data_IF_582736515544
#
_entry.id   IF_582736515544
#
_cell.length_a   1.000
_cell.length_b   1.000
_cell.length_c   1.000
_cell.angle_alpha   90.00
_cell.angle_beta   90.00
_cell.angle_gamma   90.00
#
_symmetry.space_group_name_H-M   'P 1'
#
loop_
_entity.id
_entity.type
_entity.pdbx_description
1 polymer ?
#
# COMPACT_ATOMS: atom_id res chain seq x y z
N UNK A 1 17.86 23.79 -22.04
CA UNK A 1 17.20 22.17 -21.97
C UNK A 1 18.01 21.61 -21.73
N UNK A 2 17.82 20.56 -20.66
CA UNK A 2 18.90 19.54 -20.70
C UNK A 2 17.58 18.09 -21.42
N UNK A 3 18.08 17.72 -22.08
CA UNK A 3 17.03 16.67 -22.37
C UNK A 3 17.39 15.49 -22.65
N UNK A 4 17.17 15.22 -20.77
CA UNK A 4 17.17 14.00 -19.83
C UNK A 4 15.74 13.94 -19.39
N UNK A 5 14.91 14.19 -20.43
CA UNK A 5 13.45 13.46 -20.15
C UNK A 5 13.36 12.39 -20.71
N UNK A 6 12.85 11.28 -19.34
CA UNK A 6 12.40 9.91 -19.72
C UNK A 6 11.04 9.46 -19.86
N UNK A 7 10.52 8.24 -20.34
CA UNK A 7 9.21 8.20 -20.61
C UNK A 7 8.92 7.91 -19.21
N UNK A 8 9.36 7.80 -18.09
CA UNK A 8 8.88 7.90 -16.88
C UNK A 8 8.33 9.04 -16.25
N UNK A 9 9.40 10.39 -16.33
CA UNK A 9 9.01 11.70 -16.07
C UNK A 9 7.48 11.85 -16.82
N UNK A 10 7.56 11.14 -17.75
CA UNK A 10 5.69 11.54 -18.24
C UNK A 10 4.64 10.68 -17.53
N UNK A 11 4.99 9.63 -17.30
CA UNK A 11 4.33 8.92 -16.28
C UNK A 11 4.21 9.57 -15.29
N UNK A 12 4.81 10.28 -14.13
CA UNK A 12 4.90 10.48 -13.12
C UNK A 12 4.16 12.12 -13.31
N UNK A 13 4.44 12.97 -14.11
CA UNK A 13 3.83 13.91 -14.50
C UNK A 13 2.18 13.64 -14.55
N UNK A 14 1.95 12.64 -15.43
CA UNK A 14 0.47 12.76 -15.76
C UNK A 14 -0.23 12.14 -14.05
N UNK A 15 -0.10 10.99 -13.64
CA UNK A 15 0.00 10.17 -12.22
C UNK A 15 0.07 11.69 -11.26
N UNK A 16 0.71 12.29 -10.72
CA UNK A 16 1.16 13.66 -10.14
C UNK A 16 0.01 14.43 -10.18
N UNK A 17 -0.33 15.26 -11.71
CA UNK A 17 -1.43 15.90 -11.74
C UNK A 17 -2.96 15.67 -12.45
N UNK A 18 -3.04 14.16 -11.85
CA UNK A 18 -4.84 13.51 -12.40
C UNK A 18 -5.02 13.71 -11.12
N UNK A 19 -6.39 14.36 -10.93
CA UNK A 19 -7.31 15.02 -9.80
C UNK A 19 -7.65 13.13 -9.12
N UNK A 20 -8.18 12.25 -10.46
CA UNK A 20 -8.06 11.06 -10.19
C UNK A 20 -7.68 10.56 -9.16
N UNK A 21 -6.32 10.29 -9.46
CA UNK A 21 -4.57 10.16 -8.72
C UNK A 21 -4.71 10.12 -7.31
N UNK A 22 -4.44 11.97 -7.38
CA UNK A 22 -4.53 12.72 -6.60
C UNK A 22 -5.80 12.22 -4.80
N UNK A 23 -6.90 12.19 -5.66
CA UNK A 23 -7.90 11.58 -5.05
C UNK A 23 -7.76 9.99 -4.06
N UNK A 24 -7.37 9.50 -5.12
CA UNK A 24 -6.95 7.70 -4.32
C UNK A 24 -5.83 8.16 -3.65
N UNK A 25 -4.90 8.38 -4.12
CA UNK A 25 -3.69 8.41 -3.16
C UNK A 25 -3.94 9.54 -2.12
N UNK A 26 -4.53 10.40 -1.75
CA UNK A 26 -5.08 11.05 -0.90
C UNK A 26 -6.08 10.04 0.32
N UNK A 27 -7.04 9.51 -0.31
CA UNK A 27 -7.82 8.56 0.52
C UNK A 27 -7.28 7.27 0.71
N UNK A 28 -6.18 6.48 0.11
CA UNK A 28 -5.31 5.15 0.32
C UNK A 28 -4.71 6.08 1.99
N UNK A 29 -4.16 7.26 2.17
CA UNK A 29 -3.07 7.48 3.02
C UNK A 29 -4.14 8.30 4.36
N UNK A 30 -5.44 8.53 4.06
CA UNK A 30 -6.35 9.14 5.11
C UNK A 30 -7.98 8.50 5.27
N UNK A 31 -7.41 7.16 5.32
CA UNK A 31 -9.18 6.43 5.74
C UNK A 31 -9.31 7.08 7.17
N UNK A 32 -10.94 6.85 6.88
CA UNK A 32 -11.62 7.00 7.97
C UNK A 32 -11.87 8.48 8.26
N UNK A 33 -10.92 9.51 7.43
CA UNK A 33 -11.15 10.80 7.84
C UNK A 33 -12.71 11.56 7.33
N UNK A 34 -12.94 12.53 7.92
CA UNK A 34 -14.24 12.89 7.19
C UNK A 34 -14.04 13.74 5.73
N UNK A 35 -14.83 13.33 4.97
CA UNK A 35 -15.08 13.72 3.51
C UNK A 35 -14.61 15.48 3.26
N UNK A 36 -14.99 16.29 4.32
CA UNK A 36 -14.49 17.70 4.10
C UNK A 36 -12.99 17.93 4.52
N UNK A 37 -12.28 17.36 4.70
CA UNK A 37 -11.00 17.30 5.05
C UNK A 37 -10.02 17.10 4.00
N UNK A 38 -10.79 15.97 2.57
CA UNK A 38 -10.72 16.04 1.00
C UNK A 38 -10.93 16.68 0.16
N UNK A 39 -11.80 17.64 0.70
CA UNK A 39 -12.35 19.04 -0.13
C UNK A 39 -11.46 19.88 -0.11
N UNK A 40 -10.92 20.26 1.44
CA UNK A 40 -10.04 21.15 1.45
C UNK A 40 -8.74 20.70 0.96
N UNK A 41 -8.54 19.66 1.39
CA UNK A 41 -6.71 19.60 0.95
C UNK A 41 -6.62 19.53 -0.33
N UNK A 42 -7.78 18.62 -1.13
CA UNK A 42 -7.28 18.77 -2.78
C UNK A 42 -8.09 19.85 -3.37
N UNK A 43 -8.66 20.88 -2.88
CA UNK A 43 -9.30 22.17 -3.14
C UNK A 43 -10.17 21.88 -4.29
N UNK A 44 -11.34 20.84 -3.76
CA UNK A 44 -12.42 20.17 -4.70
C UNK A 44 -13.55 20.88 -3.83
N UNK A 45 -14.90 21.15 -5.17
CA UNK A 45 -15.93 20.59 -4.74
C UNK A 45 -16.74 20.37 -4.56
N UNK A 46 -17.54 19.57 -3.74
CA UNK A 46 -18.41 18.40 -3.39
C UNK A 46 -19.03 18.14 -4.73
N UNK A 47 -19.39 18.82 -5.42
CA UNK A 47 -20.19 18.05 -6.85
C UNK A 47 -18.74 17.65 -7.49
N UNK A 48 -17.46 18.35 -7.91
CA UNK A 48 -16.26 17.54 -8.42
C UNK A 48 -16.06 16.15 -7.72
N UNK A 49 -15.85 15.79 -6.71
CA UNK A 49 -15.24 15.02 -5.66
C UNK A 49 -16.25 13.88 -6.19
N UNK A 50 -17.56 13.55 -6.02
CA UNK A 50 -18.30 12.82 -5.97
C UNK A 50 -18.80 12.00 -7.34
N UNK A 51 -18.05 13.14 -8.36
CA UNK A 51 -18.25 13.12 -9.69
C UNK A 51 -16.77 12.36 -10.19
N UNK A 52 -15.61 12.69 -9.61
CA UNK A 52 -14.36 11.89 -9.64
C UNK A 52 -14.94 11.12 -8.68
N UNK A 53 -15.75 10.08 -8.01
CA UNK A 53 -15.26 9.33 -6.93
C UNK A 53 -15.76 8.10 -8.11
N UNK A 54 -17.20 8.25 -8.77
CA UNK A 54 -18.07 7.67 -9.16
C UNK A 54 -16.93 7.46 -10.85
N UNK A 55 -17.04 8.05 -11.21
CA UNK A 55 -15.61 7.72 -12.56
C UNK A 55 -14.82 6.61 -12.46
N UNK A 56 -14.11 6.57 -10.90
CA UNK A 56 -12.70 5.99 -10.56
C UNK A 56 -13.67 4.55 -10.09
N UNK A 57 -14.33 4.97 -9.72
CA UNK A 57 -15.09 3.44 -9.36
C UNK A 57 -15.83 3.01 -10.68
N UNK A 58 -16.12 3.28 -11.30
CA UNK A 58 -16.79 3.25 -12.76
C UNK A 58 -15.45 2.07 -13.42
N UNK A 59 -14.25 2.65 -13.45
CA UNK A 59 -12.81 2.30 -14.05
C UNK A 59 -12.54 1.27 -13.34
N UNK A 60 -12.15 1.12 -12.33
CA UNK A 60 -11.65 0.25 -11.38
C UNK A 60 -12.83 -0.99 -11.48
N UNK A 61 -13.94 -0.65 -11.51
CA UNK A 61 -14.33 -2.06 -11.23
C UNK A 61 -14.98 -3.06 -12.40
N UNK A 62 -14.08 -2.15 -13.82
CA UNK A 62 -14.24 -3.28 -14.72
C UNK A 62 -13.12 -4.35 -14.65
N UNK A 63 -11.65 -3.78 -14.07
CA UNK A 63 -10.91 -4.80 -14.04
C UNK A 63 -10.15 -5.21 -12.45
N UNK A 64 -10.62 -4.58 -11.22
CA UNK A 64 -10.74 -5.02 -10.17
C UNK A 64 -11.74 -4.51 -9.50
N UNK A 65 -12.28 -5.33 -8.33
CA UNK A 65 -13.13 -5.96 -7.76
C UNK A 65 -12.99 -4.45 -6.67
N UNK A 66 -12.84 -3.04 -6.87
CA UNK A 66 -12.73 -2.07 -6.32
C UNK A 66 -13.85 -0.94 -6.14
N UNK A 67 -13.61 -0.06 -5.18
CA UNK A 67 -15.10 0.87 -4.98
C UNK A 67 -14.54 2.09 -4.08
N UNK A 68 -14.82 3.22 -4.37
CA UNK A 68 -14.41 4.63 -3.00
C UNK A 68 -15.75 4.78 -2.60
N UNK A 69 -15.77 4.29 -1.34
CA UNK A 69 -16.64 4.73 -0.29
C UNK A 69 -16.27 6.76 0.42
N UNK A 70 -17.32 7.18 0.71
CA UNK A 70 -17.16 8.42 1.42
C UNK A 70 -17.56 8.79 2.37
N UNK A 71 -18.47 7.58 3.16
CA UNK A 71 -18.95 7.78 4.43
C UNK A 71 -18.58 6.31 5.49
N UNK A 72 -17.92 5.73 5.98
CA UNK A 72 -16.64 7.01 5.81
C UNK A 72 -15.89 6.91 5.24
N UNK A 73 -15.05 7.96 4.43
CA UNK A 73 -13.56 7.69 3.59
C UNK A 73 -13.11 6.77 3.71
N UNK A 74 -13.36 5.74 2.60
CA UNK A 74 -12.61 4.55 2.64
C UNK A 74 -12.55 4.11 0.93
N UNK A 75 -11.01 3.18 0.65
CA UNK A 75 -11.27 2.20 -0.32
C UNK A 75 -11.70 0.84 -0.26
N UNK A 76 -12.37 0.40 -0.61
CA UNK A 76 -12.93 -0.96 -0.48
C UNK A 76 -13.11 -1.89 -1.27
N UNK A 77 -13.38 -3.20 -1.16
CA UNK A 77 -13.94 -4.36 -2.02
C UNK A 77 -12.68 -5.48 -2.01
N UNK A 78 -12.14 -6.20 -3.25
CA UNK A 78 -11.28 -7.10 -2.68
C UNK A 78 -9.73 -6.71 -2.71
N UNK A 79 -9.39 -7.06 -1.10
CA UNK A 79 -7.74 -6.55 -0.84
C UNK A 79 -7.12 -7.18 -1.12
N UNK A 80 -7.11 -8.42 -2.27
CA UNK A 80 -5.61 -8.43 -3.09
C UNK A 80 -5.86 -7.67 -4.34
N UNK A 81 -6.91 -6.94 -4.67
CA UNK A 81 -7.25 -6.16 -5.90
C UNK A 81 -6.15 -4.93 -5.14
N UNK A 82 -6.75 -4.34 -4.27
CA UNK A 82 -6.57 -3.32 -3.50
C UNK A 82 -4.86 -3.04 -3.32
N UNK A 83 -4.39 -4.29 -2.85
CA UNK A 83 -3.38 -4.02 -2.59
C UNK A 83 -2.30 -4.21 -3.76
N UNK A 84 -2.62 -5.10 -4.70
CA UNK A 84 -2.16 -5.05 -6.18
C UNK A 84 -1.77 -3.86 -6.78
N UNK A 85 -3.48 -2.65 -6.86
CA UNK A 85 -3.21 -1.16 -7.48
C UNK A 85 -2.22 -0.56 -7.19
N UNK A 86 -2.61 -0.38 -5.74
CA UNK A 86 -1.74 0.72 -5.52
C UNK A 86 0.21 0.15 -5.37
N UNK A 87 0.53 -1.07 -4.94
CA UNK A 87 1.53 -1.76 -5.43
C UNK A 87 1.99 -1.08 -6.99
N UNK A 88 1.31 -1.43 -7.81
CA UNK A 88 1.53 -0.84 -9.18
C UNK A 88 1.37 0.51 -9.32
N UNK A 89 0.45 1.10 -8.84
CA UNK A 89 0.23 2.74 -8.70
C UNK A 89 1.64 3.53 -8.06
N UNK A 90 2.32 3.23 -6.99
CA UNK A 90 3.26 3.59 -6.00
C UNK A 90 4.53 3.24 -7.01
N UNK A 91 5.13 2.19 -7.46
CA UNK A 91 5.84 1.77 -8.73
C UNK A 91 5.85 2.82 -9.53
N UNK A 92 5.19 3.63 -10.56
CA UNK A 92 4.78 4.05 -11.34
C UNK A 92 4.78 5.22 -11.29
N UNK A 93 4.19 5.90 -10.11
CA UNK A 93 3.69 7.38 -9.32
C UNK A 93 5.47 8.19 -8.69
N UNK A 94 6.14 7.40 -8.32
CA UNK A 94 7.44 8.03 -7.86
C UNK A 94 8.29 7.02 -8.15
N UNK A 95 9.61 8.00 -8.20
CA UNK A 95 11.02 7.76 -8.45
C UNK A 95 11.32 6.07 -7.80
N UNK A 96 12.11 5.58 -8.41
CA UNK A 96 12.64 4.31 -7.34
C UNK A 96 13.25 4.35 -6.60
N UNK A 97 13.72 5.66 -6.09
CA UNK A 97 14.82 5.98 -5.05
C UNK A 97 13.53 6.30 -4.01
N UNK A 98 13.14 7.05 -4.32
CA UNK A 98 11.72 7.81 -3.44
C UNK A 98 10.73 6.54 -2.55
N UNK A 99 10.28 7.53 -1.58
CA UNK A 99 9.61 6.62 -0.34
C UNK A 99 8.37 7.11 -0.48
N UNK A 100 7.51 6.91 -0.42
CA UNK A 100 6.28 7.84 -0.34
C UNK A 100 5.46 7.60 0.60
N UNK A 101 5.72 6.91 1.66
CA UNK A 101 5.02 6.27 2.83
C UNK A 101 5.73 6.78 4.49
N UNK A 102 4.72 8.55 5.03
CA UNK A 102 5.24 9.01 5.80
C UNK A 102 5.58 8.45 7.27
N UNK A 103 4.63 8.05 7.37
CA UNK A 103 4.07 7.25 8.88
C UNK A 103 4.99 5.76 8.84
N UNK A 104 6.10 5.54 8.15
CA UNK A 104 6.66 3.67 8.17
C UNK A 104 7.97 4.66 7.58
N UNK A 105 8.89 4.43 8.08
CA UNK A 105 10.61 4.85 7.72
C UNK A 105 10.83 3.71 6.80
N UNK A 106 11.19 3.90 6.01
CA UNK A 106 12.00 3.19 4.64
C UNK A 106 12.67 1.93 5.66
N UNK A 107 13.75 2.46 6.67
CA UNK A 107 14.71 1.63 7.32
C UNK A 107 14.12 0.50 8.30
N UNK A 108 13.10 1.16 8.79
CA UNK A 108 12.41 -0.06 9.70
C UNK A 108 11.89 -1.15 8.70
N UNK A 109 11.36 -0.75 7.72
CA UNK A 109 10.65 -1.71 6.62
C UNK A 109 11.77 -2.48 6.42
N UNK A 110 12.78 -2.40 5.68
CA UNK A 110 14.04 -2.93 4.98
C UNK A 110 14.35 -4.16 6.14
N UNK A 111 14.68 -3.50 7.50
CA UNK A 111 14.66 -4.34 9.01
C UNK A 111 13.56 -5.72 8.69
N UNK A 112 12.37 -5.37 8.68
CA UNK A 112 11.43 -5.93 8.76
C UNK A 112 11.34 -6.91 7.44
N UNK A 113 11.59 -6.77 6.06
CA UNK A 113 11.79 -7.07 5.38
C UNK A 113 13.10 -8.57 5.04
N UNK A 114 14.29 -7.70 5.64
CA UNK A 114 15.31 -8.47 5.62
C UNK A 114 15.36 -9.59 6.41
N UNK A 115 14.18 -9.87 8.05
CA UNK A 115 14.04 -10.57 8.85
C UNK A 115 13.55 -12.10 7.82
N UNK A 116 12.61 -11.85 7.19
CA UNK A 116 11.98 -12.48 6.52
C UNK A 116 12.57 -13.25 5.37
N UNK A 117 13.43 -12.40 4.47
CA UNK A 117 13.56 -13.08 3.18
C UNK A 117 15.24 -13.67 3.17
N UNK A 118 15.94 -13.55 4.56
CA UNK A 118 17.60 -13.63 4.49
C UNK A 118 17.48 -15.34 4.37
N UNK A 119 16.51 -15.46 5.60
CA UNK A 119 16.55 -17.10 6.26
C UNK A 119 15.89 -17.86 4.79
N UNK A 120 15.50 -17.19 3.64
CA UNK A 120 14.76 -18.29 2.57
C UNK A 120 16.42 -18.32 1.57
N UNK A 121 17.69 -17.89 1.92
CA UNK A 121 18.81 -17.88 0.67
C UNK A 121 18.05 -17.01 -1.21
N UNK A 122 16.87 -16.56 -0.90
CA UNK A 122 16.16 -16.24 -2.81
C UNK A 122 17.19 -15.01 -2.47
N UNK A 123 17.91 -15.09 -3.87
CA UNK A 123 18.35 -13.97 -4.43
C UNK A 123 17.96 -13.17 -4.85
N UNK A 124 17.93 -11.91 -3.92
CA UNK A 124 16.81 -11.05 -3.79
C UNK A 124 17.55 -9.80 -4.74
N UNK A 125 17.34 -9.29 -5.96
CA UNK A 125 18.03 -8.17 -6.91
C UNK A 125 17.06 -7.25 -6.31
N UNK A 126 17.91 -6.09 -6.49
CA UNK A 126 17.69 -4.54 -6.44
C UNK A 126 15.81 -4.32 -6.66
N UNK A 127 15.27 -4.72 -7.72
CA UNK A 127 14.43 -4.59 -8.03
C UNK A 127 13.24 -5.24 -7.69
N UNK A 128 13.41 -6.18 -7.29
CA UNK A 128 12.63 -7.13 -6.79
C UNK A 128 12.34 -6.83 -5.18
N UNK A 129 13.66 -6.61 -4.50
CA UNK A 129 13.61 -6.09 -3.48
C UNK A 129 12.30 -4.91 -2.96
N UNK A 130 12.50 -4.02 -4.29
CA UNK A 130 11.81 -2.70 -4.23
C UNK A 130 10.45 -2.68 -3.69
N UNK A 131 9.98 -3.85 -5.07
CA UNK A 131 8.84 -4.37 -4.87
C UNK A 131 8.29 -4.76 -3.88
N UNK A 132 9.04 -5.51 -3.85
CA UNK A 132 8.47 -6.53 -2.22
C UNK A 132 8.24 -5.28 -0.51
N UNK A 133 9.24 -4.32 -0.63
CA UNK A 133 8.72 -3.45 0.42
C UNK A 133 7.82 -2.45 0.02
N UNK A 134 7.43 -2.21 -1.19
CA UNK A 134 6.37 -1.25 -1.20
C UNK A 134 4.94 -2.63 -0.92
N UNK A 135 5.35 -3.81 -1.59
CA UNK A 135 3.81 -4.92 -1.17
C UNK A 135 3.56 -4.73 0.21
N UNK A 136 4.93 -5.16 0.83
CA UNK A 136 4.70 -5.14 2.60
C UNK A 136 4.31 -3.46 3.30
N UNK A 137 4.83 -2.53 3.22
CA UNK A 137 4.06 -1.08 2.69
C UNK A 137 2.78 -0.99 3.06
N UNK A 138 2.26 -0.93 1.79
CA UNK A 138 1.06 -1.55 1.78
C UNK A 138 0.18 -2.50 2.62
N UNK A 139 0.59 -3.21 2.42
CA UNK A 139 0.11 -4.04 3.36
C UNK A 139 -0.18 -3.70 5.01
N UNK A 140 0.89 -3.56 5.82
CA UNK A 140 0.45 -2.36 6.72
C UNK A 140 -0.31 -1.51 7.21
N UNK A 141 0.08 -0.74 5.92
CA UNK A 141 -0.96 0.41 6.29
C UNK A 141 -2.40 -0.48 5.96
N UNK A 142 -3.06 -0.81 5.10
CA UNK A 142 -4.35 -1.72 4.97
C UNK A 142 -4.53 -2.52 6.52
N UNK A 143 -4.11 -3.39 7.13
CA UNK A 143 -3.97 -3.34 7.96
C UNK A 143 -4.60 -2.96 9.43
N UNK A 144 -3.43 -1.81 9.32
CA UNK A 144 -3.48 -0.32 10.06
C UNK A 144 -4.77 -0.12 10.54
N UNK A 145 -5.50 -0.11 8.97
CA UNK A 145 -6.78 0.46 8.58
C UNK A 145 -8.08 -0.74 9.15
N UNK A 146 -7.55 -1.74 9.46
CA UNK A 146 -8.91 -2.92 9.65
C UNK A 146 -9.06 -3.53 8.40
N UNK A 147 -8.14 -3.54 7.81
CA UNK A 147 -8.35 -4.72 5.93
C UNK A 147 -7.35 -5.57 6.01
N UNK A 148 -7.91 -6.70 5.76
CA UNK A 148 -7.23 -8.01 6.06
C UNK A 148 -7.60 -8.85 5.03
N UNK A 149 -6.49 -9.78 4.62
CA UNK A 149 -7.02 -11.10 3.86
C UNK A 149 -7.27 -12.24 4.16
N UNK A 150 -8.23 -12.66 4.05
CA UNK A 150 -8.47 -14.15 4.25
C UNK A 150 -7.22 -15.03 4.09
N UNK A 151 -6.88 -15.18 5.69
CA UNK A 151 -5.86 -16.78 5.60
C UNK A 151 -6.54 -17.87 4.87
N UNK A 152 -4.81 -18.36 3.84
CA UNK A 152 -5.66 -19.99 2.91
C UNK A 152 -6.09 -20.92 3.96
N UNK A 153 -7.05 -21.88 3.66
CA UNK A 153 -7.23 -23.51 4.50
C UNK A 153 -6.03 -23.89 5.10
N UNK A 154 -5.27 -23.64 4.64
CA UNK A 154 -3.57 -24.52 4.65
C UNK A 154 -2.91 -23.88 5.62
N UNK A 155 -3.13 -22.98 5.92
CA UNK A 155 -1.92 -21.55 6.33
C UNK A 155 -1.77 -22.27 7.52
N UNK A 156 -2.32 -22.88 8.53
CA UNK A 156 -2.05 -23.47 9.89
C UNK A 156 -1.12 -24.57 9.61
N UNK A 157 -1.65 -25.32 8.51
CA UNK A 157 -0.95 -26.71 8.26
C UNK A 157 0.59 -26.53 7.98
N UNK A 158 0.54 -25.55 7.06
CA UNK A 158 1.59 -25.80 5.50
C UNK A 158 2.66 -24.37 6.45
N UNK A 159 2.35 -23.23 6.11
CA UNK A 159 3.16 -22.03 6.47
C UNK A 159 3.61 -21.61 7.82
N UNK A 160 2.35 -21.94 8.76
CA UNK A 160 2.71 -21.54 10.13
C UNK A 160 3.55 -22.48 10.72
N UNK A 161 3.84 -23.83 10.79
CA UNK A 161 4.89 -24.60 11.31
C UNK A 161 6.47 -23.80 10.71
N UNK A 162 6.88 -23.73 9.77
CA UNK A 162 7.94 -22.91 9.01
C UNK A 162 7.93 -21.50 9.62
N UNK A 163 6.90 -20.85 9.60
CA UNK A 163 7.34 -19.23 10.15
C UNK A 163 7.61 -19.77 12.15
N UNK A 164 6.82 -20.10 12.86
CA UNK A 164 6.81 -20.66 14.19
C UNK A 164 8.61 -21.21 14.23
N UNK A 165 9.53 -21.69 13.00
CA UNK A 165 10.76 -22.35 13.17
C UNK A 165 11.57 -21.40 13.13
N UNK A 166 11.04 -20.17 12.67
CA UNK A 166 12.08 -18.91 12.53
C UNK A 166 12.89 -19.07 13.88
N UNK A 167 14.28 -19.02 14.22
CA UNK A 167 14.97 -18.00 15.59
C UNK A 167 14.14 -16.48 15.68
N UNK A 168 13.47 -16.53 17.29
CA UNK A 168 13.30 -16.01 17.88
C UNK A 168 12.26 -14.92 17.01
N UNK A 169 11.14 -15.97 16.36
CA UNK A 169 10.24 -15.31 15.67
C UNK A 169 8.99 -14.57 16.78
N UNK A 170 9.06 -14.87 17.60
CA UNK A 170 8.08 -14.13 18.38
C UNK A 170 8.65 -12.76 18.92
N UNK A 171 9.64 -12.90 19.37
CA UNK A 171 10.05 -11.29 19.95
C UNK A 171 10.23 -10.56 19.09
N UNK A 172 10.76 -10.68 17.75
CA UNK A 172 10.53 -10.11 16.25
C UNK A 172 9.44 -9.43 15.76
N UNK A 173 8.58 -10.04 16.53
CA UNK A 173 6.96 -10.09 16.00
C UNK A 173 7.10 -8.57 16.97
N UNK A 174 7.16 -9.13 18.12
CA UNK A 174 6.75 -7.81 19.48
C UNK A 174 7.58 -6.88 19.18
N UNK A 175 8.91 -6.91 18.37
CA UNK A 175 9.56 -5.47 18.06
C UNK A 175 9.17 -4.77 17.25
N UNK A 176 8.17 -5.60 16.00
CA UNK A 176 7.85 -4.99 15.08
C UNK A 176 6.73 -4.18 15.19
N UNK A 177 5.16 -5.25 15.95
CA UNK A 177 4.45 -4.62 16.81
C UNK A 177 4.52 -3.33 17.25
N UNK A 178 5.64 -3.29 18.11
CA UNK A 178 5.81 -1.94 18.68
C UNK A 178 6.58 -0.55 17.64
N UNK A 179 7.20 -1.04 16.90
CA UNK A 179 7.64 0.10 15.88
C UNK A 179 6.84 0.21 14.75
N UNK A 180 5.83 -0.58 14.56
CA UNK A 180 5.12 -0.29 13.58
C UNK A 180 3.47 0.27 13.84
N UNK A 181 3.62 0.38 15.21
CA UNK A 181 2.34 0.41 16.40
C UNK A 181 0.76 -0.42 15.61
N UNK A 182 1.50 -1.59 14.96
CA UNK A 182 0.35 -2.57 14.93
C UNK A 182 0.44 -4.08 15.51
N UNK A 183 -0.44 -4.43 16.07
CA UNK A 183 -0.60 -5.76 16.76
C UNK A 183 -0.36 -6.84 15.97
N UNK A 184 1.00 -7.50 15.81
CA UNK A 184 1.17 -8.24 14.86
C UNK A 184 1.29 -10.22 15.85
N UNK A 185 0.10 -10.69 15.60
CA UNK A 185 0.05 -12.41 16.20
C UNK A 185 0.87 -13.22 15.27
N UNK A 186 1.59 -13.82 16.02
CA UNK A 186 2.03 -15.14 15.52
C UNK A 186 1.02 -16.28 14.88
N UNK A 187 -0.62 -15.85 15.18
CA UNK A 187 -1.19 -16.69 14.01
C UNK A 187 -2.54 -15.70 13.16
#
# INVERSE_FOLDING_TARGET
LDFNSSVEDIYQYFLANSQSFQLLEYMFFNEGLPIYRTIENLYFSSANLYRLGRNITKVLSSQFQIELSFTPSEIRGNEIDIRYFFAQYFSERYYFLDWPFPDLPEEDLTEFADFFYKITNYPMRFSIYRMYKLMIAISIHRVKNGHFIDLPNHFYKEYYPLLKSIPNFQETLAYFSKHFGLEMTPD
#
